data_IF_993937557228
#
_entry.id   IF_993937557228
#
_cell.length_a   1.000
_cell.length_b   1.000
_cell.length_c   1.000
_cell.angle_alpha   90.00
_cell.angle_beta   90.00
_cell.angle_gamma   90.00
#
_symmetry.space_group_name_H-M   'P 1'
#
loop_
_entity.id
_entity.type
_entity.pdbx_description
1 polymer ?
#
# COMPACT_ATOMS: atom_id res chain seq x y z
N UNK A 1 0.89 13.19 -8.36
CA UNK A 1 1.55 11.38 -8.10
C UNK A 1 1.02 10.53 -9.10
N UNK A 2 2.10 9.75 -8.68
CA UNK A 2 1.48 8.20 -9.87
C UNK A 2 1.71 6.89 -8.81
N UNK A 3 0.36 6.29 -8.49
CA UNK A 3 0.02 5.07 -7.91
C UNK A 3 0.60 3.78 -8.66
N UNK A 4 1.63 2.98 -8.37
CA UNK A 4 2.12 2.02 -8.76
C UNK A 4 2.26 0.50 -7.09
N UNK A 5 1.45 -0.15 -7.68
CA UNK A 5 1.06 -1.48 -7.05
C UNK A 5 2.12 -2.50 -7.39
N UNK A 6 2.54 -3.12 -6.56
CA UNK A 6 3.44 -4.25 -6.06
C UNK A 6 2.89 -5.39 -6.13
N UNK A 7 2.42 -6.31 -7.25
CA UNK A 7 0.94 -7.49 -6.48
C UNK A 7 1.63 -8.59 -7.42
N UNK A 8 1.32 -9.83 -6.78
CA UNK A 8 1.05 -11.43 -7.29
C UNK A 8 0.72 -12.38 -6.31
N UNK A 9 -0.26 -12.94 -6.82
CA UNK A 9 -0.61 -14.15 -5.40
C UNK A 9 0.21 -15.43 -5.18
N UNK A 10 1.53 -15.22 -5.75
CA UNK A 10 2.52 -16.34 -5.22
C UNK A 10 3.54 -16.09 -4.35
N UNK A 11 3.12 -16.27 -3.46
CA UNK A 11 4.12 -16.18 -2.17
C UNK A 11 6.57 -16.13 -2.84
N UNK A 12 6.83 -15.31 -2.41
CA UNK A 12 8.27 -15.85 -2.08
C UNK A 12 8.74 -15.25 -3.58
N UNK A 13 8.45 -14.52 -4.18
CA UNK A 13 8.53 -13.90 -5.88
C UNK A 13 9.78 -12.42 -5.66
N UNK A 14 9.30 -11.76 -4.18
CA UNK A 14 10.30 -10.76 -4.71
C UNK A 14 9.27 -9.48 -4.23
N UNK A 15 8.44 -9.22 -4.07
CA UNK A 15 6.88 -8.00 -4.52
C UNK A 15 7.70 -6.89 -2.92
N UNK A 16 7.90 -7.59 -2.08
CA UNK A 16 8.27 -6.67 -1.01
C UNK A 16 9.47 -6.00 -1.87
N UNK A 17 10.28 -6.76 -1.49
CA UNK A 17 11.70 -6.43 -2.00
C UNK A 17 11.81 -5.16 -3.79
N UNK A 18 11.19 -5.71 -4.46
CA UNK A 18 10.89 -5.30 -5.70
C UNK A 18 10.12 -3.35 -5.45
N UNK A 19 9.53 -3.29 -4.52
CA UNK A 19 8.43 -2.44 -3.80
C UNK A 19 9.30 -1.35 -3.29
N UNK A 20 10.39 -1.94 -2.53
CA UNK A 20 11.49 -1.53 -1.85
C UNK A 20 12.51 -0.83 -2.90
N UNK A 21 12.71 -1.42 -3.55
CA UNK A 21 13.73 -1.04 -4.69
C UNK A 21 13.49 0.14 -5.01
N UNK A 22 12.29 0.19 -5.81
CA UNK A 22 11.27 1.23 -6.81
C UNK A 22 11.46 2.12 -6.01
N UNK A 23 11.03 2.33 -5.06
CA UNK A 23 11.07 3.61 -3.65
C UNK A 23 12.48 3.88 -3.59
N UNK A 24 13.40 3.29 -3.31
CA UNK A 24 14.72 3.66 -3.12
C UNK A 24 15.30 4.38 -4.26
N UNK A 25 15.11 3.67 -5.70
CA UNK A 25 15.79 4.56 -6.83
C UNK A 25 15.10 5.51 -6.88
N UNK A 26 13.49 5.56 -6.54
CA UNK A 26 13.16 7.04 -7.26
C UNK A 26 13.33 8.31 -6.61
N UNK A 27 13.09 7.65 -4.94
CA UNK A 27 13.73 8.52 -3.91
C UNK A 27 15.07 9.02 -3.76
N UNK A 28 15.92 8.35 -3.25
CA UNK A 28 17.52 8.37 -2.86
C UNK A 28 18.04 8.62 -4.47
N UNK A 29 17.50 7.79 -5.97
CA UNK A 29 18.79 8.20 -6.75
C UNK A 29 18.43 9.21 -7.38
N UNK A 30 16.67 9.35 -7.58
CA UNK A 30 16.22 9.88 -9.06
C UNK A 30 15.79 11.56 -7.86
N UNK A 31 15.80 11.37 -6.88
CA UNK A 31 15.17 12.79 -5.91
C UNK A 31 13.59 13.03 -6.07
N UNK A 32 13.02 12.00 -5.83
CA UNK A 32 11.55 12.22 -6.07
C UNK A 32 10.72 11.76 -4.63
N UNK A 33 9.85 12.66 -4.59
CA UNK A 33 9.11 12.25 -3.23
C UNK A 33 8.15 11.06 -3.42
N UNK A 34 8.64 10.05 -2.89
CA UNK A 34 7.70 9.02 -2.54
C UNK A 34 7.26 8.58 -1.23
N UNK A 35 6.05 8.19 -1.19
CA UNK A 35 4.95 7.90 -0.06
C UNK A 35 4.62 5.86 -0.31
N UNK A 36 4.80 5.39 0.68
CA UNK A 36 5.64 3.97 0.48
C UNK A 36 3.80 3.55 1.06
N UNK A 37 3.12 2.42 0.85
CA UNK A 37 2.21 2.29 1.54
C UNK A 37 1.83 0.64 1.34
N UNK A 38 2.16 0.09 2.59
CA UNK A 38 1.85 -1.16 3.02
C UNK A 38 0.14 -2.26 2.91
N UNK A 39 -0.05 -2.26 2.15
CA UNK A 39 -0.56 -3.35 1.98
C UNK A 39 -0.92 -4.83 2.17
N UNK A 40 -0.31 -5.29 2.53
CA UNK A 40 -0.27 -6.45 3.27
C UNK A 40 -0.19 -6.77 4.72
N UNK A 41 -1.06 -7.47 5.59
CA UNK A 41 -1.06 -8.22 6.77
C UNK A 41 0.16 -8.30 7.18
N UNK A 42 1.02 -9.00 6.42
CA UNK A 42 2.46 -9.35 7.12
C UNK A 42 3.39 -8.42 7.82
N UNK A 43 2.90 -6.95 7.18
CA UNK A 43 3.88 -5.75 7.02
C UNK A 43 4.96 -6.05 6.99
N UNK A 44 5.27 -6.71 5.70
CA UNK A 44 7.11 -7.06 5.54
C UNK A 44 7.58 -5.69 4.97
N UNK A 45 7.22 -4.90 4.64
CA UNK A 45 7.78 -3.65 4.11
C UNK A 45 7.22 -2.68 5.22
N UNK A 46 6.95 -2.31 6.02
CA UNK A 46 7.35 -1.64 7.20
C UNK A 46 8.05 -2.10 7.79
N UNK A 47 8.01 -3.61 7.78
CA UNK A 47 9.43 -4.26 9.13
C UNK A 47 10.92 -3.85 8.31
N UNK A 48 10.98 -3.91 7.23
CA UNK A 48 12.33 -3.47 6.28
C UNK A 48 12.30 -1.72 6.68
N UNK A 49 11.48 -0.84 6.88
CA UNK A 49 11.62 0.30 6.99
C UNK A 49 11.42 0.99 8.55
N UNK A 50 11.51 -0.16 9.82
CA UNK A 50 11.44 0.32 10.98
C UNK A 50 10.00 0.78 11.43
N UNK A 51 8.83 0.63 10.51
CA UNK A 51 7.69 1.64 10.88
C UNK A 51 6.43 0.37 11.27
N UNK A 52 6.51 -0.96 11.46
CA UNK A 52 5.65 -2.16 11.83
C UNK A 52 5.28 -1.66 13.21
N UNK A 53 4.14 -1.31 13.72
CA UNK A 53 3.48 -1.55 14.92
C UNK A 53 2.35 -1.95 14.47
N UNK A 54 2.21 -3.12 15.07
CA UNK A 54 0.88 -3.94 15.47
C UNK A 54 -0.58 -3.16 15.87
N UNK A 55 -0.14 -2.13 17.20
CA UNK A 55 -0.96 -1.34 17.47
C UNK A 55 -1.36 -0.18 17.32
N UNK A 56 -0.27 -0.13 15.98
CA UNK A 56 -0.39 1.55 15.61
C UNK A 56 -1.13 1.64 14.49
N UNK A 57 -1.51 2.92 14.12
CA UNK A 57 -1.92 3.71 13.19
C UNK A 57 -1.60 3.38 11.69
N UNK A 58 -2.21 2.96 10.82
CA UNK A 58 -1.80 2.48 9.54
C UNK A 58 -2.93 2.66 8.85
N UNK A 59 -2.68 1.58 7.54
CA UNK A 59 -3.01 0.98 6.62
C UNK A 59 -5.20 1.02 6.99
N UNK A 60 -5.49 0.09 8.25
CA UNK A 60 -6.57 -0.23 8.47
C UNK A 60 -7.06 1.45 8.66
N UNK A 61 -6.72 2.52 9.32
CA UNK A 61 -7.48 3.59 9.98
C UNK A 61 -7.46 4.18 8.37
N UNK A 62 -6.86 4.36 7.13
CA UNK A 62 -6.57 4.83 5.98
C UNK A 62 -8.04 4.15 5.44
N UNK A 63 -8.33 2.34 5.77
CA UNK A 63 -9.12 2.41 4.89
C UNK A 63 -10.90 2.67 5.53
N UNK A 64 -10.60 2.39 6.92
CA UNK A 64 -11.93 2.45 7.67
C UNK A 64 -12.13 3.78 8.82
N UNK A 65 -11.08 4.06 8.64
CA UNK A 65 -11.51 5.69 9.51
C UNK A 65 -10.50 7.27 9.08
N UNK A 66 -10.77 6.80 7.76
CA UNK A 66 -10.83 7.97 6.69
C UNK A 66 -11.65 9.18 6.96
N UNK A 67 -11.07 10.67 7.21
CA UNK A 67 -11.88 11.79 7.22
C UNK A 67 -12.79 11.53 6.07
N UNK A 68 -12.54 11.05 4.89
CA UNK A 68 -13.62 11.37 3.46
C UNK A 68 -14.62 10.54 3.54
N UNK A 69 -14.56 9.35 4.59
CA UNK A 69 -15.46 8.04 4.80
C UNK A 69 -15.97 9.01 6.44
N UNK A 70 -15.94 9.87 7.18
CA UNK A 70 -16.44 10.06 7.79
C UNK A 70 -15.86 10.05 9.25
N UNK A 71 -14.28 9.22 9.04
CA UNK A 71 -13.26 9.30 10.20
C UNK A 71 -12.77 9.77 10.67
N UNK A 72 -11.97 9.64 11.88
CA UNK A 72 -11.14 11.02 12.37
C UNK A 72 -9.78 11.31 11.96
N UNK A 73 -9.01 10.23 11.42
CA UNK A 73 -7.82 10.57 10.12
C UNK A 73 -7.65 11.03 8.87
N UNK A 74 -6.79 11.85 9.01
CA UNK A 74 -6.15 12.65 7.56
C UNK A 74 -5.41 11.51 7.25
N UNK A 75 -5.20 11.77 5.51
CA UNK A 75 -4.24 10.85 5.68
C UNK A 75 -2.67 11.24 6.19
N UNK A 76 -2.27 12.56 6.15
CA UNK A 76 -1.15 13.01 6.48
C UNK A 76 -1.08 12.47 8.17
N UNK A 77 -1.96 12.38 8.97
CA UNK A 77 -2.22 11.61 10.36
C UNK A 77 -1.67 10.35 10.06
N UNK A 78 -1.42 9.49 8.98
CA UNK A 78 -0.98 8.40 8.69
C UNK A 78 0.40 7.93 8.51
N UNK A 79 1.30 9.34 7.89
CA UNK A 79 2.30 9.10 6.82
C UNK A 79 3.50 8.99 8.38
N UNK A 80 4.39 7.96 7.99
CA UNK A 80 5.52 7.78 9.05
C UNK A 80 7.00 8.41 8.17
N UNK A 81 7.57 9.32 8.80
CA UNK A 81 8.74 9.49 7.58
C UNK A 81 10.02 7.78 8.14
N UNK A 82 10.59 7.85 6.75
CA UNK A 82 11.36 6.90 6.92
C UNK A 82 13.37 7.23 7.24
N UNK A 83 13.70 6.73 7.97
CA UNK A 83 15.14 6.46 7.83
C UNK A 83 15.89 7.75 6.03
N UNK A 84 15.11 7.56 4.98
CA UNK A 84 15.59 8.30 3.96
C UNK A 84 14.98 9.55 3.54
N UNK A 85 15.82 10.55 2.70
CA UNK A 85 15.10 11.85 3.36
C UNK A 85 13.71 11.94 2.18
N UNK A 86 13.45 11.16 1.04
CA UNK A 86 12.43 11.62 0.14
C UNK A 86 11.49 10.23 -0.01
N UNK A 87 11.38 9.59 1.17
CA UNK A 87 11.00 8.54 1.10
C UNK A 87 10.05 8.62 2.50
N UNK A 88 8.85 8.55 2.62
CA UNK A 88 7.66 7.97 3.75
C UNK A 88 6.83 6.76 3.65
N UNK A 89 5.91 6.63 4.52
CA UNK A 89 5.53 5.10 4.50
C UNK A 89 3.86 5.21 5.43
N UNK A 90 2.95 4.76 4.95
CA UNK A 90 1.70 4.46 5.59
C UNK A 90 1.96 3.01 6.05
N UNK A 91 2.46 2.88 7.01
CA UNK A 91 2.74 1.15 7.51
C UNK A 91 1.46 0.80 7.41
N UNK A 92 1.44 -1.12 7.28
CA UNK A 92 0.81 -1.88 7.70
C UNK A 92 0.52 -1.90 9.56
N UNK A 93 -0.32 -2.27 9.87
CA UNK A 93 -0.87 -2.82 11.37
C UNK A 93 -1.70 -4.04 11.84
N UNK A 94 -2.09 -4.56 12.58
CA UNK A 94 -2.49 -5.82 13.00
C UNK A 94 -3.84 -6.00 12.98
N UNK A 95 -4.46 -4.63 12.80
CA UNK A 95 -5.97 -4.33 12.32
C UNK A 95 -6.51 -4.87 10.74
N UNK A 96 -5.35 -5.33 9.83
CA UNK A 96 -5.78 -5.39 8.43
C UNK A 96 -6.49 -5.98 7.99
N UNK A 97 -6.63 -7.33 8.99
CA UNK A 97 -7.59 -8.71 8.56
C UNK A 97 -9.13 -7.93 8.98
N UNK A 98 -9.22 -7.57 9.99
CA UNK A 98 -10.38 -6.94 10.82
C UNK A 98 -10.60 -6.05 9.59
N UNK A 99 -10.19 -4.92 9.18
CA UNK A 99 -10.77 -3.92 8.30
C UNK A 99 -11.08 -4.73 6.94
N UNK A 100 -10.44 -5.55 6.56
CA UNK A 100 -10.64 -6.44 5.38
C UNK A 100 -12.87 -7.04 5.22
N UNK A 101 -12.66 -7.38 6.79
CA UNK A 101 -14.15 -7.90 6.71
C UNK A 101 -15.21 -6.92 7.50
N UNK A 102 -14.73 -5.98 7.97
CA UNK A 102 -15.34 -4.88 7.98
C UNK A 102 -16.08 -4.17 6.52
N UNK A 103 -15.17 -3.86 5.95
CA UNK A 103 -15.39 -3.06 4.26
C UNK A 103 -16.30 -4.14 3.56
N UNK A 104 -15.92 -5.67 3.99
CA UNK A 104 -16.79 -6.62 2.92
C UNK A 104 -18.30 -6.39 3.72
N UNK A 105 -18.45 -6.24 4.55
CA UNK A 105 -19.80 -6.07 5.13
C UNK A 105 -20.67 -4.62 5.10
N UNK A 106 -19.63 -3.76 4.78
CA UNK A 106 -20.53 -2.28 4.38
C UNK A 106 -21.38 -2.59 2.87
N UNK A 107 -22.16 -1.45 3.33
CA UNK A 107 -23.30 -1.66 1.72
C UNK A 107 -23.19 -0.55 0.72
N UNK A 108 -22.77 -0.44 -0.59
CA UNK A 108 -22.26 0.44 -1.00
C UNK A 108 -20.98 0.85 -1.51
N UNK A 109 -20.86 1.64 -2.73
CA UNK A 109 -19.78 1.32 -3.71
C UNK A 109 -18.41 2.21 -3.26
N UNK A 110 -18.74 2.99 -2.12
CA UNK A 110 -17.79 4.07 -1.45
C UNK A 110 -16.54 3.27 -0.80
N UNK A 111 -16.77 1.94 -0.34
CA UNK A 111 -15.77 1.19 0.42
C UNK A 111 -14.31 0.64 -0.41
N UNK A 112 -14.42 0.37 -1.59
CA UNK A 112 -13.71 0.11 -2.90
C UNK A 112 -13.25 1.59 -3.34
N UNK A 113 -13.61 2.78 -3.17
CA UNK A 113 -12.73 3.91 -3.49
C UNK A 113 -11.79 4.64 -2.14
N UNK A 114 -11.64 4.30 -1.10
CA UNK A 114 -11.17 5.09 -0.17
C UNK A 114 -9.87 4.60 -0.56
N UNK A 115 -9.26 3.70 -0.68
CA UNK A 115 -7.64 4.16 -1.16
C UNK A 115 -7.48 5.17 -1.88
N UNK A 116 -8.53 5.42 -3.03
CA UNK A 116 -8.31 6.93 -4.11
C UNK A 116 -8.87 7.83 -3.38
N UNK A 117 -9.98 8.46 -2.68
CA UNK A 117 -9.89 9.29 -2.04
C UNK A 117 -8.63 9.52 -0.89
N UNK A 118 -7.99 8.94 -0.08
CA UNK A 118 -6.86 8.99 1.02
C UNK A 118 -5.68 10.05 -0.13
N UNK A 119 -5.38 8.84 -1.07
CA UNK A 119 -4.45 9.05 -1.90
C UNK A 119 -4.19 10.53 -2.59
N UNK A 120 -5.84 11.32 -2.67
CA UNK A 120 -6.34 12.39 -3.58
C UNK A 120 -5.63 13.82 -2.53
N UNK A 121 -5.71 13.48 -1.19
CA UNK A 121 -5.38 14.19 0.17
C UNK A 121 -3.48 14.95 -0.22
N UNK A 122 -2.64 13.76 -0.41
CA UNK A 122 -1.68 14.06 -0.79
C UNK A 122 -1.04 13.81 -2.17
N UNK A 123 -1.52 13.78 -3.50
CA UNK A 123 -1.50 13.71 -4.33
C UNK A 123 -0.56 15.45 -5.30
N UNK A 124 -0.42 16.25 -4.36
CA UNK A 124 0.34 17.69 -4.40
C UNK A 124 1.64 17.48 -3.72
N UNK A 125 1.66 16.42 -2.82
CA UNK A 125 3.04 16.50 -1.78
C UNK A 125 4.41 15.39 -2.32
N UNK A 126 3.24 14.38 -2.98
CA UNK A 126 4.23 13.01 -3.62
C UNK A 126 4.20 13.02 -5.03
N UNK A 127 5.64 12.74 -5.39
CA UNK A 127 5.61 12.32 -7.10
C UNK A 127 4.91 10.66 -7.27
N UNK A 128 5.68 9.79 -6.77
CA UNK A 128 4.77 8.43 -6.58
C UNK A 128 4.37 7.94 -5.09
N UNK A 129 3.32 7.34 -5.85
CA UNK A 129 3.09 6.39 -4.28
C UNK A 129 3.34 4.68 -5.12
N UNK A 130 4.04 4.12 -4.18
CA UNK A 130 4.58 2.74 -4.38
C UNK A 130 3.63 1.86 -3.42
N UNK A 131 3.43 1.11 -3.54
CA UNK A 131 1.87 -0.06 -2.86
C UNK A 131 2.84 -1.29 -3.18
N UNK A 132 3.32 -1.67 -1.68
CA UNK A 132 3.12 -3.33 -1.20
C UNK A 132 2.03 -3.92 -1.05
N UNK A 133 1.83 -4.74 -1.94
CA UNK A 133 0.23 -5.62 -1.69
C UNK A 133 0.29 -6.82 -1.67
N UNK A 134 -0.50 -7.43 -0.71
CA UNK A 134 -0.26 -8.89 -0.24
C UNK A 134 -0.73 -9.84 -1.33
N UNK A 135 -0.68 -11.67 -0.78
CA UNK A 135 -1.21 -12.28 -1.21
C UNK A 135 -2.41 -12.31 -1.80
N UNK A 136 -3.63 -12.01 -1.20
CA UNK A 136 -5.06 -12.33 -1.07
C UNK A 136 -5.29 -11.08 -1.87
N UNK A 137 -6.39 -11.20 -2.88
CA UNK A 137 -7.35 -10.38 -3.78
C UNK A 137 -8.01 -9.81 -2.85
N UNK A 138 -8.34 -8.97 -1.45
CA UNK A 138 -8.73 -8.52 -0.03
C UNK A 138 -9.22 -7.25 -0.75
N UNK A 139 -10.17 -7.05 -0.07
CA UNK A 139 -10.79 -5.47 0.11
C UNK A 139 -9.45 -4.48 0.23
N UNK A 140 -8.66 -4.61 1.03
CA UNK A 140 -7.48 -3.80 0.85
C UNK A 140 -6.73 -3.53 -0.61
N UNK A 141 -6.16 -5.07 -1.19
CA UNK A 141 -5.80 -4.94 -2.40
C UNK A 141 -6.59 -4.43 -3.51
N UNK A 142 -7.99 -4.90 -3.29
CA UNK A 142 -9.29 -4.20 -4.61
C UNK A 142 -9.00 -2.87 -4.68
N UNK A 143 -9.24 -2.24 -3.00
CA UNK A 143 -9.38 -0.62 -2.90
C UNK A 143 -7.88 0.01 -4.06
N UNK A 144 -6.55 -0.66 -3.57
CA UNK A 144 -5.38 -0.17 -4.12
C UNK A 144 -5.46 -0.16 -5.86
N UNK A 145 -5.81 -1.83 -6.46
CA UNK A 145 -6.02 -1.62 -7.65
C UNK A 145 -6.88 -0.75 -8.59
N UNK A 146 -8.16 -0.25 -7.70
CA UNK A 146 -8.67 1.22 -8.31
C UNK A 146 -8.25 2.02 -8.82
N UNK A 147 -7.42 2.28 -7.43
CA UNK A 147 -6.89 3.50 -7.35
C UNK A 147 -5.27 3.69 -8.53
N UNK A 148 -4.72 2.61 -8.68
CA UNK A 148 -3.79 2.14 -9.53
C UNK A 148 -3.20 2.32 -10.72
N UNK A 149 -2.67 3.37 -11.42
CA UNK A 149 -1.86 3.87 -12.30
C UNK A 149 -1.12 2.93 -13.26
N UNK A 150 -0.51 2.17 -12.39
CA UNK A 150 0.86 0.56 -12.86
C UNK A 150 -0.11 -0.38 -11.91
N UNK A 151 0.29 -1.47 -12.42
CA UNK A 151 0.78 -2.24 -11.38
C UNK A 151 1.87 -3.52 -12.03
N UNK A 152 2.73 -3.46 -11.23
CA UNK A 152 4.11 -4.55 -11.60
C UNK A 152 3.85 -5.92 -11.08
N UNK A 153 4.00 -6.99 -12.04
CA UNK A 153 4.02 -8.24 -11.35
C UNK A 153 4.94 -8.75 -11.52
N UNK A 154 6.03 -9.08 -10.47
CA UNK A 154 7.23 -9.91 -10.44
C UNK A 154 7.30 -11.22 -10.53
N UNK A 155 7.85 -11.97 -11.68
CA UNK A 155 7.67 -13.24 -11.80
C UNK A 155 9.31 -13.98 -11.34
N UNK A 156 9.46 -14.71 -11.32
CA UNK A 156 10.62 -16.07 -11.61
C UNK A 156 10.25 -16.82 -12.77
N UNK A 157 11.72 -16.94 -13.30
CA UNK A 157 11.87 -17.64 -14.46
C UNK A 157 11.65 -19.21 -14.33
N UNK A 158 10.45 -19.35 -14.27
CA UNK A 158 10.17 -20.91 -14.30
C UNK A 158 8.52 -21.41 -14.50
N UNK A 159 8.70 -22.68 -14.75
CA UNK A 159 6.96 -23.28 -15.86
C UNK A 159 6.06 -22.82 -14.52
N UNK A 160 5.84 -22.60 -13.80
CA UNK A 160 4.69 -22.89 -12.71
C UNK A 160 3.95 -20.62 -12.34
N UNK A 161 5.68 -20.02 -12.43
CA UNK A 161 5.35 -18.80 -12.19
C UNK A 161 4.74 -17.90 -13.05
N UNK A 162 4.60 -18.15 -14.31
CA UNK A 162 4.31 -17.33 -15.75
C UNK A 162 2.73 -17.81 -16.09
N UNK A 163 2.32 -18.77 -14.89
CA UNK A 163 0.54 -19.26 -15.17
C UNK A 163 -0.11 -18.43 -14.28
N UNK A 164 0.52 -17.91 -13.07
CA UNK A 164 0.50 -17.43 -11.86
C UNK A 164 -0.14 -15.28 -12.28
N UNK A 165 0.91 -15.20 -12.98
CA UNK A 165 0.98 -13.66 -13.40
C UNK A 165 -0.60 -13.07 -15.00
N UNK A 166 -0.76 -14.30 -15.48
CA UNK A 166 -1.78 -14.18 -16.46
C UNK A 166 -3.17 -14.12 -15.70
#
# INVERSE_FOLDING_TARGET
MKIIAVMNQKGGIGKTMTAAAIAYIMGEEKGKKVLICDADQQGNISLLYDRFDPEGQGMSELLENHQAAGGAYSTTDLIRTTPYGNIDIIPANGYLMRTNMTLLQEEGEDQILRFAAAMNEVRTIYDYCIVDCGLIMDMTVTNVMIAADLVIVPVKIGGFEIEAAA
#
